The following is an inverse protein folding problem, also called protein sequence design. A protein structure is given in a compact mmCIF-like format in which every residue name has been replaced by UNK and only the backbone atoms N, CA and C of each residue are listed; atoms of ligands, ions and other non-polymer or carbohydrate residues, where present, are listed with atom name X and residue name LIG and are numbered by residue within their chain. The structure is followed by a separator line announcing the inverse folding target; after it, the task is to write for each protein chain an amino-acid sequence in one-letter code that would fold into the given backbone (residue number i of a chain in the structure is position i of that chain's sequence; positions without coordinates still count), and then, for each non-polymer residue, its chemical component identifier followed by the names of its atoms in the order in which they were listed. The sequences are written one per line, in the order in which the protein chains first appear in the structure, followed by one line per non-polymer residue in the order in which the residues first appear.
data_IF_724867600148
#
_entry.id   IF_724867600148
#
_cell.length_a   1.000
_cell.length_b   1.000
_cell.length_c   1.000
_cell.angle_alpha   90.00
_cell.angle_beta   90.00
_cell.angle_gamma   90.00
#
_symmetry.space_group_name_H-M   'P 1'
#
loop_
_entity.id
_entity.type
_entity.pdbx_description
1 polymer ?
#
# COMPACT_ATOMS: atom_id res chain seq x y z
N UNK A 1 -15.82 -41.36 -0.58
CA UNK A 1 -15.34 -40.36 -1.40
C UNK A 1 -15.24 -38.92 -0.12
N UNK A 2 -14.65 -39.31 -0.28
CA UNK A 2 -14.20 -37.54 0.80
C UNK A 2 -13.97 -36.60 -0.10
N UNK A 3 -14.28 -35.30 0.07
CA UNK A 3 -14.58 -33.80 -0.76
C UNK A 3 -13.16 -33.88 -0.69
N UNK A 4 -12.26 -33.23 -1.54
CA UNK A 4 -11.02 -32.73 -1.91
C UNK A 4 -10.83 -31.49 -0.73
N UNK A 5 -9.97 -31.58 0.01
CA UNK A 5 -9.79 -30.86 1.62
C UNK A 5 -9.51 -29.68 1.00
N UNK A 6 -10.25 -28.54 0.65
CA UNK A 6 -9.99 -27.23 0.28
C UNK A 6 -8.35 -27.18 1.17
N UNK A 7 -7.46 -27.36 0.53
CA UNK A 7 -5.88 -26.81 0.92
C UNK A 7 -6.40 -25.59 1.52
N UNK A 8 -5.53 -24.80 2.58
CA UNK A 8 -5.57 -23.44 2.98
C UNK A 8 -5.04 -22.40 2.23
N UNK A 9 -5.67 -22.21 1.09
CA UNK A 9 -5.16 -21.01 0.19
C UNK A 9 -5.14 -20.00 1.47
N UNK A 10 -4.32 -19.18 1.91
CA UNK A 10 -4.93 -17.79 2.15
C UNK A 10 -5.60 -17.43 0.98
N UNK A 11 -6.74 -16.77 1.87
CA UNK A 11 -7.99 -16.01 1.26
C UNK A 11 -6.96 -14.29 0.58
N UNK A 12 -6.72 -13.98 -0.34
CA UNK A 12 -6.28 -12.97 -0.92
C UNK A 12 -6.32 -12.02 0.33
N UNK A 13 -5.22 -11.99 0.83
CA UNK A 13 -4.94 -10.70 1.46
C UNK A 13 -5.43 -9.75 0.59
N UNK A 14 -5.99 -8.60 1.13
CA UNK A 14 -6.85 -7.54 0.77
C UNK A 14 -5.38 -6.57 0.46
N UNK A 15 -4.60 -6.69 -0.69
CA UNK A 15 -3.58 -6.31 -1.53
C UNK A 15 -3.47 -5.06 -1.12
N UNK A 16 -2.41 -4.13 -0.25
CA UNK A 16 -2.42 -3.16 0.00
C UNK A 16 -2.91 -1.94 -1.37
N UNK A 17 -4.03 -1.36 -1.07
CA UNK A 17 -4.32 -0.26 -1.82
C UNK A 17 -3.06 0.81 -2.28
N UNK A 18 -2.73 1.34 -1.42
CA UNK A 18 -1.42 2.39 -1.07
C UNK A 18 -0.17 2.05 -0.91
N UNK A 19 0.81 1.73 -0.73
CA UNK A 19 2.12 2.06 -0.59
C UNK A 19 2.98 3.32 -0.42
N UNK A 20 3.21 3.79 0.95
CA UNK A 20 3.96 5.16 1.31
C UNK A 20 4.84 4.19 1.80
N UNK A 21 6.28 5.31 1.12
CA UNK A 21 8.06 4.92 1.48
C UNK A 21 8.92 6.10 0.78
N UNK A 22 9.75 6.22 1.77
CA UNK A 22 10.88 7.27 1.27
C UNK A 22 11.75 7.25 0.09
N UNK A 23 11.98 8.30 -0.80
CA UNK A 23 12.52 7.87 -1.91
C UNK A 23 14.02 8.18 -1.42
N UNK A 24 14.42 8.47 -0.61
CA UNK A 24 15.95 8.29 0.16
C UNK A 24 16.42 10.31 -0.35
N UNK A 25 15.78 10.81 -0.94
CA UNK A 25 16.42 12.25 -1.15
C UNK A 25 15.22 13.05 0.21
N UNK A 26 14.83 12.61 0.91
CA UNK A 26 13.85 13.06 2.17
C UNK A 26 12.50 13.31 1.40
N UNK A 27 12.12 13.45 0.52
CA UNK A 27 11.04 12.89 -0.16
C UNK A 27 10.06 11.62 0.09
N UNK A 28 8.81 11.87 0.28
CA UNK A 28 7.85 10.33 0.59
C UNK A 28 7.02 10.24 -0.53
N UNK A 29 6.90 8.99 -1.00
CA UNK A 29 6.02 8.57 -2.09
C UNK A 29 5.22 7.94 -1.86
N UNK A 30 3.70 8.37 -2.06
CA UNK A 30 2.82 7.02 -1.97
C UNK A 30 1.98 6.61 -2.96
N UNK A 31 1.94 5.69 -3.18
CA UNK A 31 1.49 4.97 -4.90
C UNK A 31 0.94 3.62 -4.69
N UNK A 32 -0.20 4.19 -5.33
CA UNK A 32 -1.47 3.37 -5.51
C UNK A 32 -0.96 1.73 -6.04
N UNK A 33 -1.16 1.03 -5.61
CA UNK A 33 -0.75 -0.65 -6.21
C UNK A 33 -1.50 -1.03 -7.59
N UNK A 34 -2.83 -0.66 -7.76
CA UNK A 34 -3.65 -0.62 -8.37
C UNK A 34 -3.23 0.90 -9.61
N UNK A 35 -2.22 1.02 -9.60
CA UNK A 35 -1.63 2.25 -10.73
C UNK A 35 -2.82 3.21 -10.99
N UNK A 36 -3.70 3.54 -10.44
CA UNK A 36 -5.31 4.36 -9.90
C UNK A 36 -4.60 6.00 -9.85
N UNK A 37 -2.92 5.64 -9.09
CA UNK A 37 -3.18 7.43 -8.43
C UNK A 37 -1.78 7.25 -7.63
N UNK A 38 -0.85 8.28 -7.80
CA UNK A 38 0.27 8.20 -7.02
C UNK A 38 0.27 9.53 -6.74
N UNK A 39 1.19 10.12 -5.78
CA UNK A 39 2.29 11.12 -5.63
C UNK A 39 3.18 11.12 -4.67
N UNK A 40 4.30 12.35 -4.80
CA UNK A 40 5.44 12.63 -4.12
C UNK A 40 5.03 14.43 -3.30
N UNK A 41 5.20 13.79 -2.01
CA UNK A 41 5.36 14.23 -0.30
C UNK A 41 6.16 14.86 -0.11
N UNK A 42 6.57 15.75 0.32
CA UNK A 42 7.58 15.94 1.28
C UNK A 42 8.18 15.64 2.73
N UNK A 43 6.65 14.81 3.22
CA UNK A 43 6.40 14.67 4.32
C UNK A 43 5.53 13.17 4.66
N UNK A 44 6.17 12.27 5.43
CA UNK A 44 5.27 11.21 6.00
C UNK A 44 3.95 10.80 6.16
N UNK A 45 3.66 12.12 7.00
CA UNK A 45 2.38 12.33 7.62
C UNK A 45 1.59 12.73 5.97
N UNK A 46 1.97 14.03 4.89
CA UNK A 46 1.12 14.31 4.24
C UNK A 46 1.12 12.93 3.27
N UNK A 47 1.92 12.03 3.10
CA UNK A 47 1.82 10.77 2.30
C UNK A 47 0.98 10.06 3.01
N UNK A 48 0.52 9.84 4.23
CA UNK A 48 -0.16 8.85 5.01
C UNK A 48 -1.41 9.61 4.90
N UNK A 49 -1.61 10.89 5.20
CA UNK A 49 -2.97 11.43 5.18
C UNK A 49 -3.68 11.31 3.87
N UNK A 50 -2.83 11.16 2.32
CA UNK A 50 -3.23 11.47 1.52
C UNK A 50 -3.75 9.99 1.09
N UNK A 51 -3.13 8.85 1.53
CA UNK A 51 -3.35 7.59 1.14
C UNK A 51 -4.25 6.69 2.30
N UNK A 52 -4.37 7.60 3.27
CA UNK A 52 -5.37 7.16 3.96
C UNK A 52 -6.93 7.48 3.69
N UNK A 53 -7.15 8.96 3.05
CA UNK A 53 -7.88 9.38 2.56
C UNK A 53 -9.34 9.05 1.28
N UNK A 54 -7.41 8.31 0.39
CA UNK A 54 -7.96 7.22 -0.96
C UNK A 54 -8.30 6.06 -0.65
N UNK A 55 -7.87 5.12 0.39
CA UNK A 55 -8.43 4.38 0.72
C UNK A 55 -9.54 3.89 1.75
N UNK A 56 -10.27 5.05 1.63
CA UNK A 56 -11.63 5.02 2.73
C UNK A 56 -11.42 4.71 3.92
N UNK A 57 -10.17 4.67 4.04
CA UNK A 57 -9.45 4.28 5.76
C UNK A 57 -10.05 3.38 6.22
N UNK A 58 -9.49 2.03 5.13
CA UNK A 58 -9.74 0.73 5.47
C UNK A 58 -8.07 0.33 6.07
N UNK A 59 -8.24 -0.29 7.84
CA UNK A 59 -7.56 -0.83 8.46
C UNK A 59 -6.23 -1.97 7.71
N UNK A 60 -5.16 -1.77 6.73
CA UNK A 60 -4.47 -2.46 5.92
C UNK A 60 -4.22 -2.30 4.43
N UNK A 61 -5.39 -1.29 4.52
CA UNK A 61 -5.06 -1.07 2.78
C UNK A 61 -3.80 0.41 2.63
N UNK A 62 -3.29 0.81 3.91
CA UNK A 62 -1.76 1.30 3.44
C UNK A 62 -0.63 0.52 4.33
N UNK A 63 0.21 0.49 3.55
CA UNK A 63 1.14 -0.38 4.00
C UNK A 63 2.42 0.95 3.45
N UNK A 64 3.01 1.35 5.24
CA UNK A 64 3.62 2.20 5.13
C UNK A 64 5.30 0.95 5.60
N UNK A 65 6.45 1.39 4.07
CA UNK A 65 7.46 0.48 3.74
C UNK A 65 8.83 1.84 4.56
N UNK A 66 9.75 1.18 5.36
CA UNK A 66 10.75 2.10 5.50
C UNK A 66 11.95 1.56 4.15
N UNK A 67 11.86 1.12 3.42
CA UNK A 67 12.32 0.81 1.69
C UNK A 67 12.01 1.99 0.71
N UNK A 68 12.75 2.05 0.20
CA UNK A 68 12.84 3.50 -0.52
C UNK A 68 12.17 2.56 -1.62
N UNK A 69 11.27 3.42 -2.26
CA UNK A 69 10.18 3.12 -2.76
C UNK A 69 10.86 4.15 -4.38
N UNK A 70 10.62 4.06 -5.37
CA UNK A 70 10.97 4.78 -6.70
C UNK A 70 9.87 4.38 -7.54
N UNK A 71 9.14 5.31 -7.82
CA UNK A 71 8.10 4.93 -9.15
C UNK A 71 8.97 4.95 -10.35
N UNK A 72 8.80 3.89 -11.15
CA UNK A 72 9.32 3.51 -11.99
C UNK A 72 8.24 3.37 -13.69
#
# INVERSE_FOLDING_TARGET
MYPPSIENFPAPRPEPSFVVGPDGAGHWLAVETHGLGGGIFVSQDAALHYARSESCRRPGAVEITPRMIALR
#
